data_IF_959754200256
#
_entry.id   IF_959754200256
#
_cell.length_a   1.000
_cell.length_b   1.000
_cell.length_c   1.000
_cell.angle_alpha   90.00
_cell.angle_beta   90.00
_cell.angle_gamma   90.00
#
_symmetry.space_group_name_H-M   'P 1'
#
loop_
_entity.id
_entity.type
_entity.pdbx_description
1 polymer ?
#
# COMPACT_ATOMS: atom_id res chain seq x y z
N UNK A 1 18.07 -6.05 36.13
CA UNK A 1 16.58 -6.51 35.20
C UNK A 1 16.55 -4.67 34.84
N UNK A 2 16.45 -4.44 33.59
CA UNK A 2 16.44 -3.32 33.06
C UNK A 2 14.96 -3.70 32.06
N UNK A 3 13.83 -2.98 32.44
CA UNK A 3 12.93 -3.17 31.15
C UNK A 3 13.18 -2.04 30.19
N UNK A 4 13.85 -2.74 29.02
CA UNK A 4 13.87 -1.70 27.73
C UNK A 4 12.23 -1.55 27.15
N UNK A 5 11.88 -0.32 27.49
CA UNK A 5 10.70 0.19 26.92
C UNK A 5 10.89 0.62 25.69
N UNK A 6 10.10 -0.81 24.91
CA UNK A 6 10.33 -0.96 23.17
C UNK A 6 9.46 0.60 22.88
N UNK A 7 9.96 1.24 22.31
CA UNK A 7 8.69 2.88 22.14
C UNK A 7 9.40 1.96 19.79
N UNK A 8 8.42 2.16 19.67
CA UNK A 8 8.50 1.50 18.14
C UNK A 8 9.12 3.38 17.38
N UNK A 9 10.25 2.94 17.39
CA UNK A 9 10.82 4.09 16.79
C UNK A 9 10.42 3.91 15.67
N UNK A 10 9.85 5.12 14.79
CA UNK A 10 8.93 5.75 13.85
C UNK A 10 10.16 6.28 13.18
N UNK A 11 10.70 4.96 12.21
CA UNK A 11 12.08 5.68 10.92
C UNK A 11 11.58 6.97 10.40
N UNK A 12 12.34 7.86 10.89
CA UNK A 12 12.50 8.65 10.28
C UNK A 12 11.60 9.15 8.42
N UNK A 13 12.23 7.83 7.89
CA UNK A 13 12.11 7.35 6.13
C UNK A 13 11.13 6.23 6.13
N UNK A 14 10.27 6.20 4.95
CA UNK A 14 9.87 5.07 5.29
C UNK A 14 10.02 4.35 3.32
N UNK A 15 10.74 3.10 3.36
CA UNK A 15 10.97 2.53 2.56
C UNK A 15 9.71 1.82 1.46
N UNK A 16 9.09 2.22 0.17
CA UNK A 16 8.23 2.10 -0.66
C UNK A 16 8.54 0.62 -1.03
N UNK A 17 9.58 0.38 -1.09
CA UNK A 17 10.24 -1.35 -1.68
C UNK A 17 9.58 -2.08 -0.46
N UNK A 18 8.70 -1.92 0.63
CA UNK A 18 8.46 -2.32 1.54
C UNK A 18 6.79 -2.83 1.22
N UNK A 19 6.22 -4.03 1.79
CA UNK A 19 5.41 -3.67 1.76
C UNK A 19 4.38 -2.60 2.59
N UNK A 20 4.96 -2.53 3.87
CA UNK A 20 4.52 -1.77 4.56
C UNK A 20 5.05 -0.03 4.49
N UNK A 21 5.93 0.03 3.78
CA UNK A 21 5.57 1.48 3.10
C UNK A 21 5.00 1.86 1.88
N UNK A 22 4.58 1.08 0.75
CA UNK A 22 3.95 0.95 0.11
C UNK A 22 2.33 1.17 0.67
N UNK A 23 1.99 0.41 1.75
CA UNK A 23 0.96 0.19 2.35
C UNK A 23 0.28 1.87 3.21
N UNK A 24 1.45 2.28 3.50
CA UNK A 24 1.33 3.17 4.33
C UNK A 24 1.33 4.94 3.21
N UNK A 25 1.83 4.53 2.46
CA UNK A 25 1.65 5.82 1.33
C UNK A 25 0.34 5.62 0.29
N UNK A 26 0.17 4.33 -0.14
CA UNK A 26 -0.80 4.34 -1.13
C UNK A 26 -2.11 3.63 -0.64
N UNK A 27 -2.00 2.83 0.77
CA UNK A 27 -3.11 2.05 0.99
C UNK A 27 -4.19 2.52 1.87
N UNK A 28 -4.01 4.45 1.84
CA UNK A 28 -5.38 4.95 2.68
C UNK A 28 -5.95 6.20 1.30
N UNK A 29 -7.39 6.40 1.31
CA UNK A 29 -8.45 6.99 0.98
C UNK A 29 -7.80 8.75 0.81
N UNK A 30 -6.99 9.40 1.31
CA UNK A 30 -6.32 10.51 1.26
C UNK A 30 -5.49 10.28 0.36
N UNK A 31 -4.66 9.33 0.21
CA UNK A 31 -3.54 9.11 -1.09
C UNK A 31 -3.49 8.32 -1.62
N UNK A 32 -5.31 8.68 -2.15
CA UNK A 32 -5.28 7.48 -3.37
C UNK A 32 -5.38 8.24 -4.81
N UNK A 33 -4.79 9.92 -4.93
CA UNK A 33 -4.73 10.12 -6.01
C UNK A 33 -3.23 10.03 -6.39
N UNK A 34 -2.38 9.68 -5.32
CA UNK A 34 -1.11 9.88 -5.48
C UNK A 34 -0.43 8.65 -6.16
N UNK A 35 -1.66 7.04 -5.77
CA UNK A 35 -1.42 5.69 -6.31
C UNK A 35 -2.24 5.97 -8.06
N UNK A 36 -3.20 6.68 -8.22
CA UNK A 36 -3.05 7.02 -9.61
C UNK A 36 -2.75 7.77 -10.37
N UNK A 37 -1.99 8.56 -10.09
CA UNK A 37 -0.57 9.59 -10.91
C UNK A 37 0.32 8.39 -11.10
N UNK A 38 0.37 7.52 -9.89
CA UNK A 38 1.91 6.37 -9.92
C UNK A 38 1.64 5.44 -10.94
N UNK A 39 0.15 4.77 -11.24
CA UNK A 39 -0.01 3.80 -12.19
C UNK A 39 -0.30 4.67 -13.45
N UNK A 40 -0.84 5.73 -13.41
CA UNK A 40 -0.65 6.74 -14.67
C UNK A 40 0.65 6.51 -15.56
N UNK A 41 1.66 7.24 -14.40
CA UNK A 41 3.11 6.96 -15.04
C UNK A 41 3.61 5.81 -16.15
N UNK A 42 3.43 4.60 -15.37
CA UNK A 42 3.81 3.27 -15.64
C UNK A 42 2.71 2.95 -16.68
N UNK A 43 1.27 2.88 -16.62
CA UNK A 43 0.55 2.50 -17.68
C UNK A 43 0.77 3.02 -18.71
N UNK A 44 0.41 2.12 -20.24
CA UNK A 44 -0.29 3.21 -21.54
C UNK A 44 -1.47 3.82 -21.77
N UNK A 45 -1.06 4.96 -22.55
CA UNK A 45 -2.34 5.82 -22.77
C UNK A 45 -3.94 4.80 -22.32
N UNK A 46 -4.61 3.70 -23.12
CA UNK A 46 -5.25 3.46 -23.30
C UNK A 46 -5.61 2.43 -22.11
N UNK A 47 -4.54 2.70 -20.86
CA UNK A 47 -4.99 1.72 -19.15
C UNK A 47 -5.09 2.68 -18.13
N UNK A 48 -5.03 4.05 -18.72
CA UNK A 48 -5.06 5.18 -17.74
C UNK A 48 -6.13 4.89 -16.65
N UNK A 49 -6.05 5.26 -16.05
CA UNK A 49 -6.97 5.02 -14.16
C UNK A 49 -7.31 5.87 -14.32
N UNK A 50 -8.68 6.11 -14.24
CA UNK A 50 -9.59 7.21 -13.65
C UNK A 50 -9.81 7.11 -11.68
N UNK A 51 -10.51 6.04 -11.28
CA UNK A 51 -10.38 5.82 -10.67
C UNK A 51 -9.95 4.45 -9.61
N UNK A 52 -9.39 4.30 -8.27
CA UNK A 52 -8.81 3.16 -7.50
C UNK A 52 -9.94 3.27 -6.51
N UNK A 53 -10.35 1.91 -6.27
CA UNK A 53 -11.26 1.62 -5.23
C UNK A 53 -10.26 0.39 -4.22
N UNK A 54 -10.01 0.67 -2.99
CA UNK A 54 -9.65 -0.55 -2.02
C UNK A 54 -10.17 -1.70 -1.84
N UNK A 55 -10.69 -2.61 -2.10
CA UNK A 55 -10.70 -3.96 -1.60
C UNK A 55 -10.49 -4.35 -0.66
N UNK A 56 -11.11 -4.42 0.63
CA UNK A 56 -10.52 -4.84 1.47
C UNK A 56 -10.03 -6.40 1.77
N UNK A 57 -9.06 -6.71 1.77
CA UNK A 57 -8.63 -7.77 1.90
C UNK A 57 -8.49 -8.34 3.05
N UNK A 58 -9.59 -8.70 4.06
CA UNK A 58 -9.18 -9.38 4.90
C UNK A 58 -9.07 -10.84 5.18
N UNK A 59 -8.39 -11.06 4.55
CA UNK A 59 -7.60 -12.77 4.55
C UNK A 59 -5.85 -12.40 5.08
N UNK A 60 -6.18 -11.58 6.43
CA UNK A 60 -4.48 -12.27 7.11
C UNK A 60 -4.45 -13.25 7.20
N UNK A 61 -3.68 -14.05 5.74
CA UNK A 61 -2.27 -15.12 5.78
C UNK A 61 -2.26 -15.59 7.50
N UNK A 62 -2.26 -17.00 7.75
CA UNK A 62 -2.22 -17.20 9.15
C UNK A 62 -1.04 -17.39 9.58
N UNK A 63 0.14 -17.09 8.57
CA UNK A 63 1.71 -17.07 9.16
C UNK A 63 2.17 -15.96 8.13
N UNK A 64 3.01 -15.75 9.21
CA UNK A 64 4.51 -14.29 8.52
C UNK A 64 4.79 -14.80 6.70
N UNK A 65 4.76 -15.64 6.59
CA UNK A 65 5.31 -16.16 4.92
C UNK A 65 4.19 -16.12 4.13
N UNK A 66 3.07 -15.87 4.93
CA UNK A 66 1.63 -16.05 3.62
C UNK A 66 1.30 -14.38 3.92
N UNK A 67 1.90 -13.79 3.92
CA UNK A 67 1.58 -12.13 4.08
C UNK A 67 2.03 -11.83 2.84
N UNK A 68 2.18 -12.83 1.64
CA UNK A 68 1.80 -11.88 0.32
C UNK A 68 0.83 -10.72 0.56
N UNK A 69 1.08 -9.86 0.39
CA UNK A 69 0.56 -8.42 0.90
C UNK A 69 -0.47 -8.15 -1.08
N UNK A 70 -1.53 -8.70 -0.79
CA UNK A 70 -2.18 -8.89 -2.21
C UNK A 70 -3.19 -8.18 -1.77
N UNK A 71 -3.04 -7.00 -2.31
CA UNK A 71 -3.94 -5.53 -2.75
C UNK A 71 -4.50 -5.72 -4.06
N UNK A 72 -6.18 -5.76 -3.18
CA UNK A 72 -7.28 -6.14 -4.69
C UNK A 72 -7.38 -4.56 -4.80
N UNK A 73 -6.88 -3.82 -5.66
CA UNK A 73 -6.70 -2.85 -6.28
C UNK A 73 -7.79 -2.70 -7.46
N UNK A 74 -8.76 -2.08 -7.23
CA UNK A 74 -9.88 -2.39 -8.00
C UNK A 74 -9.98 -0.71 -9.14
N UNK A 75 -9.71 -0.82 -10.16
CA UNK A 75 -9.29 0.07 -11.28
C UNK A 75 -10.43 0.34 -11.99
N UNK A 76 -10.96 1.49 -12.32
CA UNK A 76 -12.06 2.08 -13.32
C UNK A 76 -10.83 2.98 -13.93
N UNK A 77 -10.98 1.92 -15.40
CA UNK A 77 -10.50 3.02 -16.52
C UNK A 77 -11.18 4.51 -17.35
N UNK A 78 -10.14 5.19 -17.85
CA UNK A 78 -11.57 6.31 -18.66
C UNK A 78 -11.97 5.98 -20.20
#
# INVERSE_FOLDING_TARGET
MSVKNHYPHQDRYINLLTDFGFKRLFGTEPNKELLIDFLNVMLPPQHKVQDVSYRNNENLGNTPLDRKAIFDIYCESK
#
